data_IF_649301854354
#
_entry.id   IF_649301854354
#
_cell.length_a   1.000
_cell.length_b   1.000
_cell.length_c   1.000
_cell.angle_alpha   90.00
_cell.angle_beta   90.00
_cell.angle_gamma   90.00
#
_symmetry.space_group_name_H-M   'P 1'
#
loop_
_entity.id
_entity.type
_entity.pdbx_description
1 polymer ?
#
# COMPACT_ATOMS: atom_id res chain seq x y z
N UNK A 1 -23.91 13.18 -9.21
CA UNK A 1 -23.38 12.07 -8.70
C UNK A 1 -22.16 12.43 -7.69
N UNK A 2 -21.64 11.99 -7.14
CA UNK A 2 -20.74 12.18 -6.35
C UNK A 2 -19.40 12.17 -7.05
N UNK A 3 -19.50 10.97 -8.42
CA UNK A 3 -18.59 10.64 -9.46
C UNK A 3 -18.59 11.33 -10.97
N UNK A 4 -18.72 12.92 -10.79
CA UNK A 4 -18.99 13.10 -12.05
C UNK A 4 -18.74 12.90 -13.68
N UNK A 5 -17.49 12.49 -13.64
CA UNK A 5 -16.93 11.72 -14.89
C UNK A 5 -17.55 10.84 -15.23
N UNK A 6 -18.38 9.73 -14.28
CA UNK A 6 -19.27 8.53 -14.95
C UNK A 6 -20.58 9.03 -15.55
N UNK A 7 -21.06 10.40 -15.68
CA UNK A 7 -22.05 10.88 -15.90
C UNK A 7 -21.48 11.06 -17.60
N UNK A 8 -20.44 10.83 -18.18
CA UNK A 8 -20.00 11.38 -19.31
C UNK A 8 -20.07 10.23 -20.04
N UNK A 9 -20.49 10.48 -21.66
CA UNK A 9 -20.54 9.48 -22.70
C UNK A 9 -19.14 9.33 -23.63
N UNK A 10 -18.71 8.15 -24.04
CA UNK A 10 -17.98 7.86 -25.17
C UNK A 10 -18.11 7.53 -25.96
N UNK A 11 -17.34 7.08 -26.74
CA UNK A 11 -17.34 6.58 -28.52
C UNK A 11 -19.05 6.65 -28.68
N UNK A 12 -19.28 7.61 -29.64
CA UNK A 12 -20.29 7.13 -29.98
C UNK A 12 -21.48 7.08 -29.55
N UNK A 13 -21.53 8.23 -28.42
CA UNK A 13 -22.31 8.36 -27.42
C UNK A 13 -23.29 7.72 -26.32
N UNK A 14 -22.14 6.10 -26.16
CA UNK A 14 -22.24 5.25 -25.27
C UNK A 14 -21.68 5.95 -23.78
N UNK A 15 -22.50 5.80 -22.87
CA UNK A 15 -22.45 5.39 -21.19
C UNK A 15 -20.42 5.25 -21.42
N UNK A 16 -19.85 5.84 -20.17
CA UNK A 16 -18.95 5.45 -19.73
C UNK A 16 -19.65 4.30 -18.89
N UNK A 17 -18.69 2.98 -18.99
CA UNK A 17 -18.54 1.79 -17.84
C UNK A 17 -16.96 1.76 -17.64
N UNK A 18 -16.92 2.47 -16.40
CA UNK A 18 -15.46 2.23 -16.07
C UNK A 18 -15.08 1.26 -14.94
N UNK A 19 -14.31 0.42 -15.29
CA UNK A 19 -13.93 -0.90 -14.77
C UNK A 19 -12.36 -1.32 -14.33
N UNK A 20 -11.62 0.01 -14.14
CA UNK A 20 -10.03 0.01 -14.14
C UNK A 20 -9.91 0.52 -13.08
N UNK A 21 -10.62 0.66 -11.98
CA UNK A 21 -10.17 0.84 -10.60
C UNK A 21 -9.18 0.54 -9.90
N UNK A 22 -8.10 -0.65 -10.35
CA UNK A 22 -7.18 -1.19 -10.49
C UNK A 22 -6.20 0.00 -10.63
N UNK A 23 -6.25 -0.12 -11.93
CA UNK A 23 -4.86 0.89 -12.52
C UNK A 23 -5.07 2.71 -11.53
N UNK A 24 -6.58 3.06 -11.79
CA UNK A 24 -6.53 4.34 -10.60
C UNK A 24 -7.92 4.09 -10.16
N UNK A 25 -8.28 4.90 -9.42
CA UNK A 25 -9.47 5.02 -8.76
C UNK A 25 -9.78 6.58 -9.16
N UNK A 26 -11.59 6.64 -9.58
CA UNK A 26 -12.10 8.10 -9.91
C UNK A 26 -11.72 8.28 -8.03
N UNK A 27 -12.17 10.18 -8.66
CA UNK A 27 -11.81 10.66 -7.52
C UNK A 27 -13.99 11.27 -7.03
N UNK A 28 -14.09 11.02 -5.72
CA UNK A 28 -15.83 11.65 -5.36
C UNK A 28 -15.30 13.64 -5.28
N UNK A 29 -16.27 14.09 -5.49
CA UNK A 29 -16.63 15.68 -5.50
C UNK A 29 -15.83 16.09 -4.05
N UNK A 30 -16.45 14.87 -3.00
CA UNK A 30 -15.70 15.56 -1.40
C UNK A 30 -14.02 15.81 -1.76
N UNK A 31 -13.44 14.79 -2.59
CA UNK A 31 -12.22 14.96 -2.43
C UNK A 31 -11.55 16.05 -3.24
N UNK A 32 -11.95 15.87 -4.63
CA UNK A 32 -11.50 17.42 -5.32
C UNK A 32 -11.98 18.39 -4.79
N UNK A 33 -12.78 19.01 -4.17
CA UNK A 33 -12.99 20.17 -3.28
C UNK A 33 -12.17 20.55 -2.40
N UNK A 34 -11.80 19.12 -1.25
CA UNK A 34 -11.18 19.62 -0.25
C UNK A 34 -9.73 20.21 -0.52
N UNK A 35 -8.93 19.32 -1.84
CA UNK A 35 -8.03 19.09 -1.87
C UNK A 35 -8.17 20.70 -2.58
N UNK A 36 -8.82 21.31 -3.23
CA UNK A 36 -8.46 22.66 -4.26
C UNK A 36 -9.10 23.33 -3.13
N UNK A 37 -9.86 23.18 -2.16
CA UNK A 37 -9.96 24.39 -0.99
C UNK A 37 -8.87 24.46 0.18
N UNK A 38 -8.29 23.76 0.37
CA UNK A 38 -7.01 23.43 0.85
C UNK A 38 -6.02 24.22 0.20
N UNK A 39 -6.10 24.22 -1.24
CA UNK A 39 -4.97 24.83 -1.98
C UNK A 39 -4.65 25.99 -2.18
N UNK A 40 -5.88 26.44 -2.20
CA UNK A 40 -6.72 28.15 -2.13
C UNK A 40 -6.72 28.71 -1.34
N UNK A 41 -6.86 28.25 -0.04
CA UNK A 41 -7.28 28.82 1.23
C UNK A 41 -5.69 28.82 2.20
N UNK A 42 -5.16 27.44 2.64
CA UNK A 42 -4.91 27.04 3.40
C UNK A 42 -3.22 26.49 3.06
N UNK A 43 -3.18 26.18 1.76
CA UNK A 43 -1.67 25.80 1.53
C UNK A 43 -0.20 26.47 1.96
N UNK A 44 0.15 25.11 2.83
CA UNK A 44 1.57 25.21 3.50
C UNK A 44 2.16 24.31 3.66
N UNK A 45 3.69 24.15 4.30
CA UNK A 45 4.10 23.44 4.88
C UNK A 45 4.06 22.74 6.14
N UNK A 46 3.52 21.88 6.79
CA UNK A 46 3.06 21.02 8.06
C UNK A 46 4.08 21.37 8.19
N UNK A 47 4.35 21.10 10.03
CA UNK A 47 5.20 21.16 10.42
C UNK A 47 6.42 22.14 10.69
N UNK A 48 6.78 22.99 9.84
CA UNK A 48 7.79 23.81 9.40
C UNK A 48 7.57 25.42 8.93
N UNK A 49 6.79 25.98 9.84
CA UNK A 49 6.30 27.46 9.94
C UNK A 49 5.73 27.50 11.38
N UNK A 50 6.17 28.61 11.88
CA UNK A 50 5.31 29.48 13.28
C UNK A 50 4.20 30.62 12.75
N UNK A 51 3.67 30.12 11.89
CA UNK A 51 2.12 31.16 11.42
C UNK A 51 1.52 30.33 11.18
N UNK A 52 -0.14 30.74 10.96
CA UNK A 52 -1.24 30.41 10.87
C UNK A 52 -1.67 29.48 10.39
N UNK A 53 -1.58 29.85 8.80
CA UNK A 53 -1.29 28.51 7.69
C UNK A 53 -0.41 27.36 7.66
N UNK A 54 0.64 27.33 8.25
CA UNK A 54 1.54 26.00 8.94
C UNK A 54 0.59 25.35 9.86
N UNK A 55 0.45 25.90 11.12
CA UNK A 55 -0.87 25.70 11.85
C UNK A 55 -1.71 24.66 11.37
N UNK A 56 -2.41 25.26 10.62
CA UNK A 56 -3.61 25.33 10.43
C UNK A 56 -3.50 23.36 8.73
N UNK A 57 -2.38 24.18 8.22
CA UNK A 57 -1.90 22.91 7.32
C UNK A 57 -1.55 21.68 8.21
N UNK A 58 -0.82 22.09 9.51
CA UNK A 58 -0.27 20.69 10.42
C UNK A 58 -1.52 20.20 11.12
N UNK A 59 -2.80 20.60 11.50
CA UNK A 59 -4.09 20.26 11.99
C UNK A 59 -4.21 19.64 11.16
N UNK A 60 -4.73 19.87 10.19
CA UNK A 60 -5.28 19.07 8.63
C UNK A 60 -4.29 18.19 8.29
N UNK A 61 -3.55 17.86 8.30
CA UNK A 61 -2.24 16.37 7.86
C UNK A 61 -2.77 15.81 9.09
N UNK A 62 -2.43 16.24 10.78
CA UNK A 62 -2.42 15.16 11.79
C UNK A 62 -4.06 14.67 11.66
N UNK A 63 -5.05 15.21 11.82
CA UNK A 63 -6.30 14.97 11.61
C UNK A 63 -6.87 13.92 11.02
N UNK A 64 -6.18 13.81 9.69
CA UNK A 64 -6.64 13.00 8.61
C UNK A 64 -5.59 11.74 8.76
N UNK A 65 -4.47 11.64 9.65
CA UNK A 65 -3.46 10.77 9.71
C UNK A 65 -4.41 10.15 11.20
N UNK A 66 -4.73 10.65 11.82
CA UNK A 66 -5.56 10.11 13.31
C UNK A 66 -6.95 9.30 12.37
N UNK A 67 -7.75 10.00 11.64
CA UNK A 67 -8.93 9.08 10.95
C UNK A 67 -8.37 8.09 10.36
N UNK A 68 -7.35 8.16 9.66
CA UNK A 68 -6.89 7.08 8.82
C UNK A 68 -6.16 5.62 10.00
N UNK A 69 -5.73 6.21 10.97
CA UNK A 69 -5.09 5.23 12.30
C UNK A 69 -6.58 4.86 12.93
N UNK A 70 -7.53 5.74 13.04
CA UNK A 70 -9.02 5.01 13.31
C UNK A 70 -9.66 3.93 12.70
N UNK A 71 -10.08 4.35 11.70
CA UNK A 71 -10.21 3.19 10.58
C UNK A 71 -9.61 1.85 10.32
N UNK A 72 -8.45 1.72 10.62
CA UNK A 72 -7.69 0.39 10.22
C UNK A 72 -7.35 -0.14 11.88
N UNK A 73 -7.75 0.76 13.12
CA UNK A 73 -7.29 0.16 14.31
C UNK A 73 -6.17 0.50 14.72
N UNK A 74 -5.33 1.67 14.42
CA UNK A 74 -3.71 1.64 14.29
C UNK A 74 -3.81 2.69 15.27
N UNK A 75 -2.84 3.36 15.73
CA UNK A 75 -2.15 4.80 16.48
C UNK A 75 -1.76 5.31 15.31
N UNK A 76 -1.85 6.92 15.45
CA UNK A 76 -1.45 7.84 14.22
C UNK A 76 -0.22 7.81 14.36
N UNK A 77 0.78 7.55 15.25
CA UNK A 77 2.18 7.35 15.44
C UNK A 77 2.67 5.74 14.35
N UNK A 78 1.97 5.16 14.39
CA UNK A 78 2.07 3.80 13.15
C UNK A 78 2.10 3.98 11.45
N UNK A 79 0.80 5.32 11.30
CA UNK A 79 0.65 5.57 9.96
C UNK A 79 1.72 6.23 9.70
N UNK A 80 2.16 6.27 8.01
CA UNK A 80 2.97 6.71 7.55
C UNK A 80 2.58 6.77 5.70
N UNK A 81 2.45 8.59 5.72
CA UNK A 81 1.82 8.63 3.91
C UNK A 81 2.96 7.86 3.51
N UNK A 82 2.59 7.77 2.26
CA UNK A 82 3.55 7.59 1.22
C UNK A 82 2.98 7.88 -0.08
N UNK A 83 3.30 7.97 -1.24
CA UNK A 83 2.66 7.94 -2.93
C UNK A 83 1.66 7.26 -2.79
N UNK A 84 1.85 5.93 -2.93
CA UNK A 84 1.32 4.97 -2.95
C UNK A 84 1.31 3.49 -2.74
N UNK A 85 1.08 2.47 -3.08
CA UNK A 85 1.60 1.38 -2.19
C UNK A 85 3.13 0.51 -2.83
N UNK A 86 3.71 0.84 -3.90
CA UNK A 86 4.91 0.74 -4.41
C UNK A 86 5.64 1.33 -3.22
N UNK A 87 5.75 2.76 -3.17
CA UNK A 87 6.60 3.19 -1.80
C UNK A 87 6.40 2.90 -0.87
N UNK A 88 5.12 2.63 -0.23
CA UNK A 88 5.09 1.92 1.05
C UNK A 88 5.71 0.65 1.15
N UNK A 89 5.38 -0.39 0.41
CA UNK A 89 6.34 -1.97 0.46
C UNK A 89 8.10 -1.44 0.32
N UNK A 90 8.54 -0.75 -0.92
CA UNK A 90 9.55 -0.51 -1.19
C UNK A 90 10.17 -0.05 0.49
N UNK A 91 9.55 1.34 1.01
CA UNK A 91 9.79 1.96 2.39
C UNK A 91 10.14 0.73 3.33
N UNK A 92 9.40 -0.42 3.20
CA UNK A 92 8.95 -1.66 4.48
C UNK A 92 10.14 -2.29 4.22
N UNK A 93 10.48 -2.60 2.80
CA UNK A 93 11.47 -3.87 2.87
C UNK A 93 13.06 -3.40 3.17
N UNK A 94 13.16 -1.64 2.74
CA UNK A 94 14.01 -1.18 3.17
C UNK A 94 14.85 -1.20 4.19
N UNK A 95 13.28 -0.83 5.38
CA UNK A 95 13.27 -0.82 7.04
C UNK A 95 14.44 -2.34 7.09
N UNK A 96 13.55 -3.16 6.74
CA UNK A 96 13.55 -4.50 7.47
C UNK A 96 15.31 -4.62 6.86
N UNK A 97 15.59 -4.65 5.80
CA UNK A 97 17.28 -4.94 5.41
C UNK A 97 18.12 -3.50 6.22
N UNK A 98 17.84 -2.91 6.70
CA UNK A 98 18.85 -1.33 7.20
C UNK A 98 18.47 -1.62 8.68
N UNK A 99 17.42 -2.46 9.76
CA UNK A 99 17.42 -2.10 10.79
C UNK A 99 18.56 -2.52 11.40
N UNK A 100 19.00 -1.66 12.12
CA UNK A 100 19.85 -2.13 13.46
C UNK A 100 20.60 -3.78 13.87
N UNK A 101 22.03 -4.37 13.99
CA UNK A 101 22.25 -5.23 14.02
C UNK A 101 21.63 -6.01 15.27
N UNK A 102 21.15 -6.98 15.53
CA UNK A 102 20.38 -7.18 16.96
C UNK A 102 18.55 -7.23 16.85
N UNK A 103 18.35 -6.14 15.46
CA UNK A 103 16.60 -5.43 15.93
C UNK A 103 16.01 -7.23 15.18
N UNK A 104 15.11 -7.86 15.98
CA UNK A 104 14.39 -8.76 15.75
C UNK A 104 13.79 -8.18 14.23
N UNK A 105 13.46 -7.00 13.79
CA UNK A 105 12.75 -7.05 12.63
C UNK A 105 14.20 -7.15 11.47
N UNK A 106 15.79 -6.92 11.75
CA UNK A 106 16.48 -7.40 10.59
C UNK A 106 16.55 -8.39 10.18
N UNK A 107 16.46 -8.69 8.46
CA UNK A 107 16.60 -9.84 8.14
C UNK A 107 18.02 -10.06 7.51
N UNK A 108 18.23 -11.08 7.95
CA UNK A 108 19.12 -11.63 7.33
C UNK A 108 19.62 -13.54 6.69
N UNK A 109 20.90 -13.49 6.36
CA UNK A 109 21.23 -14.98 5.96
C UNK A 109 20.04 -16.28 6.92
N UNK A 110 19.58 -16.85 6.49
CA UNK A 110 18.89 -18.14 7.19
C UNK A 110 17.48 -17.50 7.18
N UNK A 111 16.90 -16.29 7.35
CA UNK A 111 16.00 -15.61 7.71
C UNK A 111 14.91 -16.04 6.05
N UNK A 112 13.40 -15.91 5.70
CA UNK A 112 12.67 -16.17 5.01
C UNK A 112 11.70 -15.29 4.69
N UNK A 113 11.66 -14.91 3.16
CA UNK A 113 10.29 -13.71 2.80
C UNK A 113 9.66 -14.80 2.25
N UNK A 114 8.25 -15.01 2.60
CA UNK A 114 7.21 -16.12 1.90
C UNK A 114 6.16 -14.64 1.27
N UNK A 115 5.96 -15.30 -0.07
CA UNK A 115 5.08 -13.58 -1.25
C UNK A 115 4.36 -14.95 -1.78
N UNK A 116 3.53 -14.41 -2.81
CA UNK A 116 2.85 -15.42 -3.38
C UNK A 116 3.02 -15.40 -4.71
N UNK A 117 2.53 -16.17 -5.54
CA UNK A 117 2.51 -16.13 -6.93
C UNK A 117 1.68 -14.82 -7.65
N UNK A 118 0.41 -14.77 -7.28
CA UNK A 118 -0.30 -13.53 -7.58
C UNK A 118 0.32 -12.58 -7.59
N UNK A 119 0.85 -12.03 -6.74
CA UNK A 119 1.60 -10.55 -6.48
C UNK A 119 1.66 -9.78 -7.45
N UNK A 120 1.52 -8.92 -7.28
CA UNK A 120 1.79 -7.54 -8.19
C UNK A 120 3.00 -6.96 -8.03
N UNK A 121 3.79 -6.82 -9.13
CA UNK A 121 5.19 -6.43 -8.90
C UNK A 121 5.51 -5.07 -7.71
N UNK A 122 5.06 -4.55 -7.70
CA UNK A 122 5.12 -4.01 -6.29
C UNK A 122 5.17 -4.16 -5.34
N UNK A 123 4.28 -5.52 -4.66
CA UNK A 123 4.80 -6.71 -3.72
C UNK A 123 6.09 -7.52 -3.88
N UNK A 124 6.60 -7.47 -5.18
CA UNK A 124 7.42 -8.62 -5.45
C UNK A 124 8.29 -8.28 -5.55
N UNK A 125 9.02 -7.42 -6.44
CA UNK A 125 10.35 -6.70 -6.38
C UNK A 125 10.98 -6.07 -5.17
N UNK A 126 10.35 -5.13 -4.55
CA UNK A 126 10.77 -5.54 -3.10
C UNK A 126 11.24 -6.32 -2.54
N UNK A 127 11.05 -7.39 -1.86
CA UNK A 127 11.38 -8.40 -1.30
C UNK A 127 12.40 -9.26 -2.22
N UNK A 128 12.04 -9.17 -3.43
CA UNK A 128 13.61 -10.22 -4.09
C UNK A 128 15.18 -9.44 -4.07
N UNK A 129 14.68 -7.97 -4.07
CA UNK A 129 15.98 -7.05 -3.59
C UNK A 129 16.51 -6.97 -2.43
N UNK A 130 15.72 -7.09 -1.29
CA UNK A 130 15.95 -7.50 -0.07
C UNK A 130 16.72 -8.57 0.41
N UNK A 131 15.83 -9.78 -0.31
CA UNK A 131 16.76 -11.20 -0.26
C UNK A 131 18.06 -11.21 -1.18
N UNK A 132 17.80 -10.54 -1.96
CA UNK A 132 19.18 -10.10 -2.56
C UNK A 132 20.44 -9.56 -1.94
N UNK A 133 20.11 -8.63 -0.91
CA UNK A 133 21.10 -7.47 -0.89
C UNK A 133 21.62 -8.37 1.24
N UNK A 134 20.49 -8.95 1.36
CA UNK A 134 20.80 -9.31 2.77
C UNK A 134 21.28 -11.40 2.99
N UNK A 135 21.23 -11.70 2.25
CA UNK A 135 21.17 -13.43 2.16
C UNK A 135 20.20 -14.03 2.44
N UNK A 136 18.69 -13.03 2.62
CA UNK A 136 17.99 -13.68 2.76
C UNK A 136 17.02 -14.76 2.25
N UNK A 137 16.18 -15.54 1.98
CA UNK A 137 15.54 -16.58 0.90
C UNK A 137 14.23 -16.20 0.47
N UNK A 138 13.37 -15.93 -0.42
CA UNK A 138 12.42 -15.88 -1.55
C UNK A 138 11.98 -17.23 -1.56
N UNK A 139 10.68 -17.20 -1.06
CA UNK A 139 9.81 -18.92 -0.51
C UNK A 139 8.24 -18.31 -1.38
N UNK A 140 8.01 -18.99 -2.20
CA UNK A 140 6.45 -18.89 -2.67
C UNK A 140 5.21 -19.83 -2.25
N UNK A 141 4.05 -19.02 -2.18
CA UNK A 141 2.87 -20.31 -2.28
C UNK A 141 2.30 -19.66 -3.70
N UNK A 142 2.20 -20.72 -4.13
CA UNK A 142 1.40 -21.41 -5.62
C UNK A 142 0.30 -21.01 -5.65
N UNK A 143 -0.21 -20.84 -7.22
CA UNK A 143 -1.67 -20.48 -7.30
C UNK A 143 -2.19 -21.75 -8.29
N UNK A 144 -3.45 -22.29 -7.76
CA UNK A 144 -4.41 -23.17 -8.17
C UNK A 144 -4.70 -23.11 -9.92
N UNK A 145 -4.72 -24.00 -10.53
CA UNK A 145 -5.48 -23.61 -12.09
C UNK A 145 -6.81 -23.18 -11.91
N UNK A 146 -7.61 -22.87 -11.27
CA UNK A 146 -8.88 -22.20 -10.56
C UNK A 146 -8.49 -20.38 -10.61
N UNK A 147 -7.01 -20.50 -9.96
CA UNK A 147 -6.57 -18.90 -10.10
C UNK A 147 -6.79 -18.33 -8.77
N UNK A 148 -6.75 -19.38 -7.35
CA UNK A 148 -6.70 -18.99 -5.98
C UNK A 148 -5.44 -19.65 -5.18
N UNK A 149 -5.03 -19.19 -4.41
CA UNK A 149 -3.86 -19.20 -3.67
C UNK A 149 -4.04 -21.00 -3.15
N UNK A 150 -2.64 -21.57 -3.47
CA UNK A 150 -2.60 -23.06 -3.03
C UNK A 150 -2.16 -23.31 -1.89
N UNK A 151 -3.37 -22.88 -0.75
CA UNK A 151 -2.88 -22.92 0.78
C UNK A 151 -2.75 -24.42 1.42
N UNK A 152 -2.61 -25.75 0.97
CA UNK A 152 -2.77 -27.13 0.87
C UNK A 152 -1.44 -26.88 1.91
N UNK A 153 -0.37 -26.29 1.69
CA UNK A 153 1.37 -26.34 2.27
C UNK A 153 1.29 -25.39 3.43
N UNK A 154 1.14 -24.70 3.38
CA UNK A 154 0.73 -23.20 3.92
C UNK A 154 1.54 -23.48 5.60
N UNK A 155 1.15 -24.42 6.18
CA UNK A 155 1.53 -24.72 7.98
C UNK A 155 2.72 -24.97 7.63
N UNK A 156 3.51 -25.65 6.42
CA UNK A 156 4.92 -26.19 6.27
C UNK A 156 5.85 -25.23 5.55
N UNK A 157 5.12 -24.34 5.36
CA UNK A 157 5.82 -23.25 4.75
C UNK A 157 6.10 -22.11 5.53
N UNK A 158 5.22 -22.15 6.29
CA UNK A 158 5.62 -20.77 7.59
C UNK A 158 6.63 -21.77 8.01
N UNK A 159 7.91 -21.20 8.77
CA UNK A 159 8.35 -21.87 9.77
C UNK A 159 8.77 -20.94 10.47
N UNK A 160 9.80 -21.16 11.91
CA UNK A 160 10.78 -20.19 12.94
C UNK A 160 11.30 -19.35 12.08
N UNK A 161 11.92 -19.75 10.82
CA UNK A 161 12.90 -18.44 9.89
C UNK A 161 11.71 -17.64 8.83
N UNK A 162 10.73 -17.71 8.82
CA UNK A 162 10.04 -16.96 8.18
C UNK A 162 9.66 -15.63 8.43
N UNK A 163 10.16 -14.73 8.22
CA UNK A 163 10.23 -13.17 9.41
C UNK A 163 8.83 -11.92 8.29
N UNK A 164 8.53 -12.55 6.95
CA UNK A 164 7.63 -11.88 6.21
C UNK A 164 6.54 -12.52 5.52
N UNK A 165 5.52 -12.60 5.26
CA UNK A 165 4.49 -13.26 4.59
C UNK A 165 3.84 -11.56 4.10
N UNK A 166 4.13 -11.98 2.84
CA UNK A 166 3.37 -10.83 2.13
C UNK A 166 2.62 -11.46 1.31
N UNK A 167 0.93 -10.67 0.64
CA UNK A 167 0.14 -11.02 -0.14
C UNK A 167 -0.59 -9.97 -0.75
N UNK A 168 -1.57 -10.28 -1.56
CA UNK A 168 -1.85 -9.90 -2.20
C UNK A 168 -3.38 -9.92 -1.13
N UNK A 169 -4.62 -9.00 -0.97
CA UNK A 169 -5.89 -8.65 -0.42
C UNK A 169 -6.78 -9.37 -1.44
N UNK A 170 -6.59 -8.62 -2.73
CA UNK A 170 -7.18 -9.00 -3.56
C UNK A 170 -6.71 -8.56 -5.01
N UNK A 171 -6.37 -9.71 -6.10
CA UNK A 171 -5.49 -9.67 -7.10
C UNK A 171 -6.10 -8.99 -8.59
N UNK A 172 -5.30 -7.62 -8.62
CA UNK A 172 -5.50 -6.77 -9.69
C UNK A 172 -5.58 -7.92 -11.27
N UNK A 173 -5.46 -8.71 -11.64
CA UNK A 173 -5.26 -9.25 -12.73
C UNK A 173 -6.04 -10.64 -12.63
N UNK A 174 -6.18 -11.28 -11.31
CA UNK A 174 -7.60 -12.74 -11.17
C UNK A 174 -8.82 -12.09 -10.77
N UNK A 175 -8.76 -10.95 -10.16
CA UNK A 175 -9.91 -10.68 -9.39
C UNK A 175 -10.29 -11.57 -8.23
N UNK A 176 -8.82 -12.64 -7.82
CA UNK A 176 -9.54 -13.55 -6.88
C UNK A 176 -9.49 -12.75 -5.48
N UNK A 177 -9.96 -12.87 -4.46
CA UNK A 177 -9.93 -12.91 -3.15
C UNK A 177 -9.71 -13.33 -2.52
N UNK A 178 -8.33 -13.38 -1.31
CA UNK A 178 -7.38 -14.25 -0.52
C UNK A 178 -7.94 -14.39 0.93
#
# INVERSE_FOLDING_TARGET
GQFPILERTVRGGKPLVYLDSGATSQKPLAVLDAERDFLVTANSAPHRGAHALSEEATEAYESARADIAGLIGAQPREVVFTKNATEALNLAAYAFSNAEAGSPLRLGEGDEVLITEAEHHANLIPWQELCRRTGASLRWIGVTPQGRLDLDQLDEMVTERTKVVAFTHASNVLGAVT
#
